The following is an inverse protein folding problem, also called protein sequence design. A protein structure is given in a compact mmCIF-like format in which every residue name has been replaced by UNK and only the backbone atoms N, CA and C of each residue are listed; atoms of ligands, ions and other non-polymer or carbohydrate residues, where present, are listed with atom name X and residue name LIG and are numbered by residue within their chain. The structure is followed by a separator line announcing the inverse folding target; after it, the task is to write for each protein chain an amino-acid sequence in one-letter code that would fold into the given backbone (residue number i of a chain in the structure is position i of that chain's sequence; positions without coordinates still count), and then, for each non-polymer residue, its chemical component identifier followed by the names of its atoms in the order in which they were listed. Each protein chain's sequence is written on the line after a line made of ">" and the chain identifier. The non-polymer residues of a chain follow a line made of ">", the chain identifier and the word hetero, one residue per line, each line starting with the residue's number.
data_IF_675643607502
#
_entry.id   IF_675643607502
#
_cell.length_a   1.000
_cell.length_b   1.000
_cell.length_c   1.000
_cell.angle_alpha   90.00
_cell.angle_beta   90.00
_cell.angle_gamma   90.00
#
_symmetry.space_group_name_H-M   'P 1'
#
loop_
_entity.id
_entity.type
_entity.pdbx_description
1 polymer ?
#
# COMPACT_ATOMS: atom_id res chain seq x y z
N UNK A 1 -9.54 9.25 10.54
CA UNK A 1 -9.39 7.25 10.15
C UNK A 1 -7.68 6.85 10.10
N UNK A 2 -7.40 5.89 9.81
CA UNK A 2 -6.15 5.44 9.35
C UNK A 2 -6.20 4.74 7.68
N UNK A 3 -5.85 5.23 6.87
CA UNK A 3 -6.14 4.72 5.54
C UNK A 3 -4.61 4.07 4.61
N UNK A 4 -4.22 2.57 4.39
CA UNK A 4 -3.30 1.71 3.90
C UNK A 4 -3.47 2.53 2.60
N UNK A 5 -2.30 2.49 2.08
CA UNK A 5 -2.22 2.46 0.72
C UNK A 5 -1.10 1.37 0.07
N UNK A 6 -2.59 1.13 -0.77
CA UNK A 6 -1.49 0.14 -2.09
C UNK A 6 -0.54 0.24 -2.73
N UNK A 7 -0.10 -0.33 -3.88
CA UNK A 7 1.38 0.22 -4.50
C UNK A 7 0.65 0.83 -5.83
N UNK A 8 -0.33 0.87 -6.03
CA UNK A 8 -0.98 1.51 -7.13
C UNK A 8 -1.22 3.06 -6.40
N UNK A 9 -2.15 2.90 -5.71
CA UNK A 9 -2.26 4.53 -4.71
C UNK A 9 -1.15 5.15 -4.37
N UNK A 10 -0.03 4.22 -3.82
CA UNK A 10 1.08 4.88 -3.26
C UNK A 10 1.95 5.63 -4.19
N UNK A 11 2.57 4.76 -5.26
CA UNK A 11 3.06 5.06 -6.61
C UNK A 11 2.39 6.18 -7.39
N UNK A 12 1.22 6.47 -7.97
CA UNK A 12 -0.01 7.40 -8.41
C UNK A 12 0.39 8.66 -7.66
N UNK A 13 -0.03 8.81 -6.40
CA UNK A 13 0.22 9.69 -5.49
C UNK A 13 2.15 10.64 -5.30
N UNK A 14 2.50 9.47 -5.07
CA UNK A 14 4.22 10.15 -5.52
C UNK A 14 4.78 10.99 -6.64
N UNK A 15 3.64 10.15 -8.11
CA UNK A 15 4.27 10.36 -9.39
C UNK A 15 3.52 11.45 -10.12
N UNK A 16 2.39 10.98 -10.06
CA UNK A 16 1.13 12.08 -11.22
C UNK A 16 -0.31 11.74 -9.94
N UNK A 17 0.17 12.50 -8.75
CA UNK A 17 -1.06 12.83 -7.84
C UNK A 17 -2.61 13.54 -8.74
N UNK A 18 -2.55 13.99 -9.93
CA UNK A 18 -3.30 14.40 -10.68
C UNK A 18 -4.15 13.19 -11.09
N UNK A 19 -4.13 12.08 -11.42
CA UNK A 19 -4.42 11.25 -11.67
C UNK A 19 -4.95 9.92 -10.76
N UNK A 20 -5.27 10.76 -8.95
CA UNK A 20 -5.52 10.03 -8.33
C UNK A 20 -7.29 9.57 -8.16
N UNK A 21 -7.85 10.59 -8.91
CA UNK A 21 -9.40 10.83 -8.71
C UNK A 21 -10.14 10.47 -7.27
N UNK A 22 -10.88 9.48 -7.58
CA UNK A 22 -11.22 9.21 -6.13
C UNK A 22 -10.78 8.71 -4.86
N UNK A 23 -9.66 8.43 -4.98
CA UNK A 23 -8.41 8.01 -3.87
C UNK A 23 -7.91 9.70 -3.35
N UNK A 24 -7.75 10.61 -4.30
CA UNK A 24 -7.44 11.57 -3.74
C UNK A 24 -8.66 12.48 -2.22
N UNK A 25 -9.52 12.50 -2.26
CA UNK A 25 -10.82 12.64 -1.39
C UNK A 25 -10.54 11.59 -0.10
N UNK A 26 -10.46 10.21 -0.20
CA UNK A 26 -9.95 9.31 0.65
C UNK A 26 -8.68 9.50 1.68
N UNK A 27 -7.98 10.19 0.66
CA UNK A 27 -6.52 10.71 1.19
C UNK A 27 -6.43 11.83 2.24
N UNK A 28 -7.11 12.68 1.50
CA UNK A 28 -7.55 14.50 2.48
C UNK A 28 -8.41 14.18 3.46
N UNK A 29 -8.99 12.70 3.70
CA UNK A 29 -9.71 13.07 4.84
C UNK A 29 -9.50 11.78 6.10
N UNK A 30 -7.89 11.29 5.61
CA UNK A 30 -7.12 10.63 6.69
C UNK A 30 -6.45 10.89 8.19
N UNK A 31 -7.08 10.82 9.04
CA UNK A 31 -5.84 11.38 10.22
C UNK A 31 -4.42 10.59 10.22
N UNK A 32 -4.40 9.48 9.95
CA UNK A 32 -2.92 8.95 8.99
C UNK A 32 -3.11 8.15 7.99
N UNK A 33 -2.09 8.23 7.34
CA UNK A 33 -1.50 7.58 5.89
C UNK A 33 -0.30 6.32 5.99
N UNK A 34 -0.75 5.44 5.77
CA UNK A 34 0.16 4.20 6.63
C UNK A 34 0.67 3.47 4.83
N UNK A 35 1.66 3.28 4.66
CA UNK A 35 2.24 2.53 3.90
C UNK A 35 2.72 1.21 4.46
N UNK A 36 2.08 0.27 3.90
CA UNK A 36 2.48 -1.31 4.63
C UNK A 36 3.69 -1.91 4.04
N UNK A 37 4.15 -2.78 4.64
CA UNK A 37 5.70 -3.45 3.86
C UNK A 37 5.45 -4.07 2.61
N UNK A 38 3.95 -4.57 2.65
CA UNK A 38 3.91 -5.32 1.56
C UNK A 38 3.69 -5.02 0.08
N UNK A 39 3.20 -3.37 0.17
CA UNK A 39 3.31 -2.71 -1.12
C UNK A 39 4.39 -2.06 -1.10
N UNK A 40 5.53 -1.97 -0.38
CA UNK A 40 6.72 -1.60 -0.78
C UNK A 40 7.65 -2.85 -1.65
N UNK A 41 6.97 -4.27 -0.99
CA UNK A 41 7.78 -5.43 -1.18
C UNK A 41 7.32 -6.03 -3.10
N UNK A 42 5.49 -5.96 -3.22
CA UNK A 42 5.17 -5.54 -4.25
C UNK A 42 5.86 -4.57 -5.54
N UNK A 43 5.98 -3.61 -5.01
CA UNK A 43 6.54 -2.32 -5.71
C UNK A 43 8.32 -3.05 -6.19
N UNK A 44 9.06 -3.16 -5.20
CA UNK A 44 10.25 -3.93 -5.42
C UNK A 44 10.19 -5.32 -6.33
N UNK A 45 9.41 -6.19 -6.64
CA UNK A 45 9.43 -6.97 -7.61
C UNK A 45 8.86 -6.32 -8.81
N UNK A 46 8.03 -5.74 -8.74
CA UNK A 46 7.62 -5.21 -10.36
C UNK A 46 8.54 -4.37 -10.51
N UNK A 47 9.33 -3.42 -9.91
CA UNK A 47 10.34 -2.44 -10.42
C UNK A 47 11.48 -3.60 -11.08
N UNK A 48 11.87 -4.96 -10.47
CA UNK A 48 12.60 -6.03 -10.93
C UNK A 48 11.99 -6.24 -12.22
N UNK A 49 10.74 -6.50 -12.43
CA UNK A 49 10.28 -7.10 -13.87
C UNK A 49 10.17 -6.22 -14.82
N UNK A 50 10.74 -4.75 -14.52
CA UNK A 50 10.47 -3.59 -15.53
C UNK A 50 8.89 -3.00 -15.26
N UNK A 51 7.83 -3.61 -14.97
CA UNK A 51 6.42 -3.07 -14.50
C UNK A 51 6.60 -1.36 -14.31
N UNK A 52 7.12 -1.44 -13.46
CA UNK A 52 6.87 -0.32 -12.87
C UNK A 52 8.24 0.26 -12.72
N UNK A 53 8.48 1.55 -12.90
CA UNK A 53 10.10 2.65 -12.65
C UNK A 53 9.75 3.75 -11.98
N UNK A 54 10.25 3.50 -10.80
CA UNK A 54 9.74 4.68 -9.56
C UNK A 54 11.21 6.11 -10.04
N UNK A 55 11.88 5.68 -10.79
CA UNK A 55 13.01 6.38 -11.47
C UNK A 55 14.24 6.01 -10.33
N UNK A 56 14.25 5.50 -9.50
CA UNK A 56 15.29 5.47 -8.82
C UNK A 56 15.01 4.32 -8.02
N UNK A 57 16.08 3.26 -6.92
CA UNK A 57 16.08 2.40 -6.37
C UNK A 57 14.63 2.29 -5.33
N UNK A 58 13.94 1.37 -5.56
CA UNK A 58 12.86 1.49 -4.10
C UNK A 58 13.02 1.61 -2.75
N UNK A 59 14.66 1.27 -2.35
CA UNK A 59 14.48 1.69 -0.94
C UNK A 59 14.79 3.26 -1.23
N UNK A 60 15.05 3.97 -2.21
CA UNK A 60 15.62 5.53 -1.84
C UNK A 60 14.56 6.15 -2.11
N UNK A 61 13.54 5.75 -3.47
CA UNK A 61 12.09 6.21 -3.73
C UNK A 61 10.92 6.07 -2.46
N UNK A 62 10.95 5.08 -1.94
CA UNK A 62 10.18 5.03 -0.50
C UNK A 62 10.38 5.50 0.49
N UNK A 63 11.78 5.89 0.79
CA UNK A 63 11.90 7.52 1.93
C UNK A 63 11.52 8.89 1.22
N UNK A 64 11.50 9.01 0.02
CA UNK A 64 11.42 10.72 -0.10
C UNK A 64 9.78 10.18 -0.26
N UNK A 65 9.26 9.45 -1.22
CA UNK A 65 7.39 9.32 -0.93
C UNK A 65 7.00 9.19 0.57
N UNK A 66 7.38 8.52 1.10
CA UNK A 66 7.11 8.40 2.79
C UNK A 66 7.26 10.38 3.18
N UNK A 67 8.21 10.45 3.06
CA UNK A 67 8.86 12.06 3.48
C UNK A 67 7.04 12.98 3.14
N UNK A 68 7.40 13.19 1.38
CA UNK A 68 6.78 13.96 0.72
C UNK A 68 4.98 13.91 1.17
N UNK A 69 4.39 12.46 1.00
CA UNK A 69 3.40 12.21 1.03
C UNK A 69 2.73 11.91 2.90
N UNK A 70 3.76 12.38 3.53
CA UNK A 70 3.65 12.24 5.07
C UNK A 70 3.06 10.58 5.63
N UNK A 71 3.79 9.49 5.12
CA UNK A 71 3.12 8.35 5.30
C UNK A 71 4.30 7.78 6.78
N UNK A 72 3.14 6.56 7.24
CA UNK A 72 4.07 6.17 8.63
C UNK A 72 3.85 4.66 7.96
N UNK A 73 4.82 4.13 8.51
CA UNK A 73 5.16 2.41 7.77
C UNK A 73 4.23 1.53 8.76
N UNK A 74 3.66 0.28 8.18
CA UNK A 74 3.40 -0.72 8.86
C UNK A 74 4.17 -1.76 8.41
N UNK A 75 4.96 -2.30 9.71
CA UNK A 75 5.59 -3.91 9.32
C UNK A 75 4.81 -4.80 9.35
N UNK A 76 4.94 -5.88 8.04
CA UNK A 76 4.39 -7.26 8.21
C UNK A 76 5.34 -7.97 9.24
N UNK A 77 4.36 -9.04 10.34
CA UNK A 77 4.72 -9.61 10.86
C UNK A 77 4.51 -11.21 10.82
N UNK A 78 5.18 -12.04 11.30
CA UNK A 78 4.43 -13.78 11.34
C UNK A 78 2.94 -13.35 11.70
N UNK A 79 2.38 -12.95 12.33
CA UNK A 79 0.74 -12.88 12.81
C UNK A 79 0.15 -12.18 11.38
N UNK A 80 0.47 -11.66 10.96
CA UNK A 80 0.25 -10.58 9.81
C UNK A 80 -0.08 -11.57 8.71
N UNK A 81 1.35 -12.10 8.27
CA UNK A 81 1.26 -13.37 7.05
C UNK A 81 0.10 -14.47 7.88
N UNK A 82 0.19 -14.68 8.56
CA UNK A 82 -0.68 -16.25 9.39
C UNK A 82 -1.93 -15.56 8.63
N UNK A 83 -2.39 -14.49 9.47
CA UNK A 83 -4.30 -13.79 8.78
C UNK A 83 -4.29 -14.23 7.94
N UNK A 84 -3.59 -14.17 6.63
CA UNK A 84 -4.06 -14.54 4.69
C UNK A 84 -4.72 -15.71 5.25
N UNK A 85 -4.46 -16.68 5.89
CA UNK A 85 -5.54 -18.19 5.93
C UNK A 85 -6.60 -17.87 6.53
N UNK A 86 -7.27 -17.20 7.12
CA UNK A 86 -8.43 -16.64 7.61
C UNK A 86 -9.56 -16.13 6.46
N UNK A 87 -8.39 -15.59 5.28
CA UNK A 87 -9.56 -14.70 4.18
C UNK A 87 -10.23 -15.70 3.20
N UNK A 88 -11.44 -15.59 2.91
CA UNK A 88 -12.04 -15.99 1.69
C UNK A 88 -11.24 -16.30 0.35
N UNK A 89 -11.72 -17.34 -0.28
CA UNK A 89 -10.89 -18.01 -1.26
C UNK A 89 -11.69 -16.24 -2.65
N UNK A 90 -10.88 -15.24 -2.33
CA UNK A 90 -11.83 -14.69 -3.28
C UNK A 90 -10.67 -13.86 -4.24
N UNK A 91 -8.98 -13.49 -3.49
CA UNK A 91 -8.14 -13.02 -4.21
C UNK A 91 -7.17 -14.01 -4.46
N UNK A 92 -6.71 -14.00 -5.66
CA UNK A 92 -5.73 -14.98 -6.18
C UNK A 92 -4.17 -14.05 -5.75
N UNK A 93 -4.13 -12.59 -5.87
CA UNK A 93 -2.89 -12.42 -5.80
C UNK A 93 -2.18 -12.27 -4.32
N UNK A 94 -0.92 -12.92 -4.27
CA UNK A 94 -0.83 -13.08 -2.69
C UNK A 94 -0.22 -11.64 -1.72
N UNK A 95 -0.27 -10.75 -3.07
CA UNK A 95 0.43 -9.22 -2.21
C UNK A 95 -1.24 -8.67 -1.65
N UNK A 96 -2.46 -8.64 -2.40
CA UNK A 96 -3.98 -8.41 -2.06
C UNK A 96 -4.12 -8.98 -0.64
N UNK A 97 -3.93 -10.19 -0.70
CA UNK A 97 -4.24 -11.20 0.29
C UNK A 97 -3.25 -10.89 2.11
N UNK A 98 -1.93 -10.62 1.45
CA UNK A 98 -1.24 -9.63 3.03
C UNK A 98 -2.34 -8.82 3.17
N UNK A 99 -2.64 -7.58 2.28
CA UNK A 99 -2.94 -5.91 2.22
C UNK A 99 -3.68 -6.35 3.05
N UNK A 100 -4.81 -7.13 2.66
CA UNK A 100 -6.21 -7.32 3.11
C UNK A 100 -6.26 -7.92 4.69
N UNK A 101 -5.41 -8.69 5.00
CA UNK A 101 -4.79 -9.46 6.50
C UNK A 101 -4.67 -7.68 7.34
N UNK A 102 -3.39 -7.20 6.95
CA UNK A 102 -2.53 -6.41 7.37
C UNK A 102 -3.99 -5.18 7.96
N UNK A 103 -4.91 -5.27 7.00
CA UNK A 103 -5.94 -4.04 7.10
C UNK A 103 -7.04 -4.39 8.12
N UNK A 104 -7.17 -5.81 8.14
CA UNK A 104 -8.16 -6.44 9.05
C UNK A 104 -7.03 -5.96 10.60
N UNK A 105 -6.15 -6.69 10.83
CA UNK A 105 -5.32 -6.37 12.18
C UNK A 105 -4.78 -5.45 12.83
N UNK A 106 -4.78 -3.94 11.83
CA UNK A 106 -4.55 -2.67 12.12
C UNK A 106 -5.80 -1.81 12.28
N UNK A 107 -6.85 -2.58 12.48
CA UNK A 107 -8.03 -2.05 12.84
C UNK A 107 -8.46 -0.75 12.46
N UNK A 108 -7.81 -0.69 10.83
CA UNK A 108 -8.09 0.48 10.02
C UNK A 108 -9.87 0.42 9.61
N UNK A 109 -10.75 1.83 10.39
CA UNK A 109 -11.78 2.06 9.53
C UNK A 109 -11.41 2.36 8.07
N UNK A 110 -12.41 1.32 7.45
CA UNK A 110 -12.34 1.18 5.99
C UNK A 110 -11.88 2.39 4.86
N UNK A 111 -10.63 1.83 4.68
CA UNK A 111 -10.58 2.99 3.21
C UNK A 111 -9.31 1.50 2.26
N UNK A 112 -9.08 0.81 2.76
CA UNK A 112 -8.53 -0.45 1.70
C UNK A 112 -9.61 -0.61 0.27
N UNK A 113 -8.87 0.61 -0.85
CA UNK A 113 -9.03 -0.11 -1.78
C UNK A 113 -7.94 -0.64 -2.14
N UNK A 114 -8.19 -1.93 -2.38
CA UNK A 114 -7.64 -2.78 -3.29
C UNK A 114 -7.99 -2.05 -4.47
N UNK A 115 -7.29 -1.03 -5.31
CA UNK A 115 -7.99 -0.98 -6.92
C UNK A 115 -7.68 -1.91 -7.75
N UNK A 116 -7.67 -3.45 -7.90
CA UNK A 116 -8.05 -3.78 -8.99
C UNK A 116 -8.16 -2.81 -10.35
#
# INVERSE_FOLDING_TARGET
>A
MTHLLDTHVLVRAATTPERLGAAEHLLGGADRRVVPAVSVWELAIRQGLGELEPGSDVRTWIRRAASELVLDHLPVTAEHAAAVEQLPDVHRDPFDRLLTADARLAACGAAVRVIE
#
